data_IF_168452261808
#
_entry.id   IF_168452261808
#
_cell.length_a   1.000
_cell.length_b   1.000
_cell.length_c   1.000
_cell.angle_alpha   90.00
_cell.angle_beta   90.00
_cell.angle_gamma   90.00
#
_symmetry.space_group_name_H-M   'P 1'
#
loop_
_entity.id
_entity.type
_entity.pdbx_description
1 polymer ?
#
# COMPACT_ATOMS: atom_id res chain seq x y z
N UNK A 1 -24.68 56.56 65.23
CA UNK A 1 -26.28 56.16 65.48
C UNK A 1 -26.55 56.01 63.89
N UNK A 2 -26.98 54.45 63.91
CA UNK A 2 -28.04 53.55 63.23
C UNK A 2 -28.32 53.17 61.80
N UNK A 3 -28.15 52.43 61.13
CA UNK A 3 -29.17 50.72 61.48
C UNK A 3 -28.52 50.12 60.47
N UNK A 4 -27.68 48.68 60.62
CA UNK A 4 -28.43 47.46 60.20
C UNK A 4 -27.78 46.77 58.87
N UNK A 5 -27.26 45.56 58.67
CA UNK A 5 -27.51 44.34 58.33
C UNK A 5 -26.69 43.37 57.25
N UNK A 6 -25.20 43.05 57.25
CA UNK A 6 -25.74 41.60 58.35
C UNK A 6 -25.74 40.21 57.30
N UNK A 7 -24.68 40.03 56.74
CA UNK A 7 -24.90 38.44 56.01
C UNK A 7 -23.93 37.66 55.60
N UNK A 8 -23.09 37.55 56.74
CA UNK A 8 -21.83 36.73 57.24
C UNK A 8 -21.23 35.62 55.41
N UNK A 9 -19.63 35.76 55.20
CA UNK A 9 -18.67 35.08 55.66
C UNK A 9 -18.08 34.06 55.68
N UNK A 10 -16.78 33.60 55.05
CA UNK A 10 -16.22 32.45 54.87
C UNK A 10 -15.51 31.70 56.37
N UNK A 11 -15.62 30.67 55.80
CA UNK A 11 -13.59 29.58 56.27
C UNK A 11 -13.80 29.45 57.94
N UNK A 12 -13.75 28.18 58.06
CA UNK A 12 -12.89 27.67 58.75
C UNK A 12 -12.71 26.00 58.66
N UNK A 13 -11.12 25.72 58.58
CA UNK A 13 -10.80 24.50 58.65
C UNK A 13 -10.69 24.17 60.21
N UNK A 14 -10.89 22.78 60.81
CA UNK A 14 -9.99 22.30 61.36
C UNK A 14 -10.19 20.53 61.82
N UNK A 15 -9.67 19.30 61.53
CA UNK A 15 -9.96 18.02 62.25
C UNK A 15 -10.68 17.30 62.56
N UNK A 16 -10.80 16.56 62.82
CA UNK A 16 -11.07 14.98 63.85
C UNK A 16 -10.72 13.62 62.97
N UNK A 17 -9.88 13.29 63.63
CA UNK A 17 -9.60 11.89 63.21
C UNK A 17 -10.19 10.84 63.85
N UNK A 18 -10.25 9.62 63.46
CA UNK A 18 -10.66 8.01 63.47
C UNK A 18 -12.06 7.65 62.90
N UNK A 19 -12.07 6.32 62.33
CA UNK A 19 -11.09 5.17 62.43
C UNK A 19 -11.66 4.18 61.10
N UNK A 20 -10.95 3.34 60.63
CA UNK A 20 -10.90 1.81 59.63
C UNK A 20 -12.20 1.58 59.59
N UNK A 21 -12.23 1.19 58.41
CA UNK A 21 -13.41 0.30 57.39
C UNK A 21 -13.02 -0.12 55.97
N UNK A 22 -11.67 -1.34 56.39
CA UNK A 22 -11.45 -1.67 54.72
C UNK A 22 -12.47 -2.83 54.45
N UNK A 23 -12.84 -2.48 53.25
CA UNK A 23 -13.14 -3.75 52.51
C UNK A 23 -13.19 -3.54 50.99
N UNK A 24 -12.59 -4.70 50.60
CA UNK A 24 -11.79 -5.02 49.38
C UNK A 24 -11.48 -4.51 47.99
N UNK A 25 -10.67 -4.24 47.51
CA UNK A 25 -10.86 -3.59 46.03
C UNK A 25 -10.94 -4.59 45.13
N UNK A 26 -11.76 -5.65 44.65
CA UNK A 26 -11.69 -6.26 44.05
C UNK A 26 -12.39 -6.55 42.54
N UNK A 27 -13.10 -4.96 42.20
CA UNK A 27 -13.49 -4.70 41.19
C UNK A 27 -12.96 -3.97 40.05
N UNK A 28 -12.09 -3.96 39.77
CA UNK A 28 -11.36 -3.56 38.86
C UNK A 28 -10.60 -3.92 37.80
N UNK A 29 -10.50 -5.33 37.61
CA UNK A 29 -10.36 -6.31 36.74
C UNK A 29 -11.77 -6.12 35.50
N UNK A 30 -11.99 -5.02 35.15
CA UNK A 30 -13.04 -5.01 34.06
C UNK A 30 -13.38 -3.80 33.87
N UNK A 31 -12.41 -2.73 33.45
CA UNK A 31 -12.13 -1.58 32.64
C UNK A 31 -11.15 -1.90 31.58
N UNK A 32 -11.78 -2.55 30.37
CA UNK A 32 -11.31 -2.96 29.32
C UNK A 32 -10.88 -1.41 28.61
N UNK A 33 -9.58 -1.00 28.23
CA UNK A 33 -9.01 0.38 27.63
C UNK A 33 -10.20 0.07 26.65
N UNK A 34 -11.35 1.23 26.37
CA UNK A 34 -11.70 1.91 25.40
C UNK A 34 -10.92 2.25 25.09
N UNK A 35 -9.93 1.79 23.84
CA UNK A 35 -9.24 2.18 22.94
C UNK A 35 -10.27 2.95 21.93
N UNK A 36 -10.70 3.94 22.19
CA UNK A 36 -11.39 5.08 21.42
C UNK A 36 -10.65 4.58 19.57
N UNK A 37 -11.15 3.77 18.78
CA UNK A 37 -10.66 4.23 17.66
C UNK A 37 -10.28 5.10 16.89
N UNK A 38 -9.42 5.87 16.60
CA UNK A 38 -9.20 6.91 16.42
C UNK A 38 -9.83 6.95 14.56
N UNK A 39 -10.79 7.50 14.26
CA UNK A 39 -11.96 7.51 13.39
C UNK A 39 -11.48 7.05 12.19
N UNK A 40 -11.16 6.08 11.70
CA UNK A 40 -11.44 5.65 9.92
C UNK A 40 -12.98 5.73 9.98
N UNK A 41 -13.35 6.92 9.10
CA UNK A 41 -14.63 7.06 8.72
C UNK A 41 -15.30 6.07 8.05
N UNK A 42 -16.68 5.29 8.24
CA UNK A 42 -17.06 3.84 7.45
C UNK A 42 -17.19 4.26 6.20
N UNK A 43 -16.51 2.84 5.85
CA UNK A 43 -16.31 3.06 4.16
C UNK A 43 -17.85 2.60 3.34
N UNK A 44 -18.18 3.83 3.02
CA UNK A 44 -19.55 3.67 2.67
C UNK A 44 -19.35 2.85 1.29
N UNK A 45 -19.35 1.35 0.92
CA UNK A 45 -19.10 0.73 -0.19
C UNK A 45 -20.15 1.20 -1.35
N UNK A 46 -21.28 2.29 -1.55
CA UNK A 46 -21.74 2.50 -2.19
C UNK A 46 -21.00 3.89 -2.98
N UNK A 47 -19.93 4.52 -2.26
CA UNK A 47 -19.23 5.61 -2.66
C UNK A 47 -18.13 5.18 -3.70
N UNK A 48 -17.52 4.01 -3.78
CA UNK A 48 -16.40 3.35 -4.51
C UNK A 48 -16.87 3.00 -5.77
N UNK A 49 -16.45 3.92 -6.68
CA UNK A 49 -16.94 4.04 -7.69
C UNK A 49 -16.29 2.41 -8.80
N UNK A 50 -17.49 2.12 -9.30
CA UNK A 50 -17.22 0.99 -10.11
C UNK A 50 -17.32 -0.51 -9.77
N UNK A 51 -17.68 -0.84 -8.26
CA UNK A 51 -18.36 -1.62 -7.93
C UNK A 51 -19.79 -2.34 -8.69
N UNK A 52 -19.80 -3.83 -8.98
CA UNK A 52 -20.80 -3.87 -9.61
C UNK A 52 -21.47 -4.81 -8.79
N UNK A 53 -22.82 -4.70 -8.57
CA UNK A 53 -23.66 -5.80 -7.71
C UNK A 53 -23.18 -6.50 -6.58
N UNK A 54 -22.77 -7.43 -7.22
CA UNK A 54 -22.02 -9.04 -6.59
C UNK A 54 -20.73 -8.03 -5.88
N UNK A 55 -19.54 -7.15 -5.91
CA UNK A 55 -18.78 -6.72 -5.40
C UNK A 55 -19.16 -5.69 -4.43
N UNK A 56 -20.77 -4.94 -4.36
CA UNK A 56 -21.25 -4.75 -3.55
C UNK A 56 -21.44 -5.39 -2.10
N UNK A 57 -22.04 -6.70 -2.84
CA UNK A 57 -22.88 -7.05 -2.05
C UNK A 57 -21.20 -7.79 -0.81
N UNK A 58 -19.97 -8.23 -1.75
CA UNK A 58 -18.92 -8.66 -1.29
C UNK A 58 -18.48 -7.72 0.13
N UNK A 59 -18.47 -6.68 -0.76
CA UNK A 59 -18.15 -5.43 0.41
C UNK A 59 -19.24 -4.93 1.59
N UNK A 60 -20.06 -5.26 1.18
CA UNK A 60 -21.10 -5.07 2.51
C UNK A 60 -20.99 -6.59 3.46
N UNK A 61 -20.66 -7.52 2.66
CA UNK A 61 -20.54 -9.13 3.73
C UNK A 61 -19.28 -8.42 4.73
N UNK A 62 -18.58 -7.99 3.95
CA UNK A 62 -16.59 -7.94 4.60
C UNK A 62 -16.42 -6.51 5.40
N UNK A 63 -17.55 -5.83 5.27
CA UNK A 63 -17.68 -4.45 5.47
C UNK A 63 -16.41 -4.13 6.71
N UNK A 64 -15.83 -4.99 7.88
CA UNK A 64 -15.33 -4.65 8.75
C UNK A 64 -13.89 -4.33 8.22
N UNK A 65 -13.37 -5.45 7.43
CA UNK A 65 -12.13 -5.64 6.58
C UNK A 65 -11.93 -4.42 5.53
N UNK A 66 -13.14 -4.11 5.17
CA UNK A 66 -12.70 -3.38 4.00
C UNK A 66 -11.79 -1.93 4.07
N UNK A 67 -11.61 -1.40 5.09
CA UNK A 67 -10.56 0.01 5.66
C UNK A 67 -8.95 -0.68 5.39
N UNK A 68 -8.63 -2.20 5.73
CA UNK A 68 -7.41 -2.62 5.41
C UNK A 68 -7.43 -2.98 4.05
N UNK A 69 -8.32 -3.15 3.14
CA UNK A 69 -8.12 -3.58 2.01
C UNK A 69 -8.04 -2.32 1.47
N UNK A 70 -8.55 -1.18 1.69
CA UNK A 70 -8.24 0.23 1.39
C UNK A 70 -6.77 0.23 1.56
N UNK A 71 -6.38 0.12 2.75
CA UNK A 71 -4.95 1.03 2.92
C UNK A 71 -4.07 0.13 2.73
N UNK A 72 -4.06 -1.37 2.14
CA UNK A 72 -3.85 -2.32 1.07
C UNK A 72 -3.03 -1.61 0.05
N UNK A 73 -4.47 -1.46 -0.67
CA UNK A 73 -4.33 -0.58 -2.04
C UNK A 73 -3.56 0.16 -2.29
N UNK A 74 -3.40 1.22 -1.37
CA UNK A 74 -3.04 2.30 -1.17
C UNK A 74 -1.25 2.11 -1.15
N UNK A 75 -1.10 1.05 -0.47
CA UNK A 75 0.75 0.85 -0.17
C UNK A 75 0.92 0.08 -1.62
N UNK A 76 0.32 -0.66 -2.19
CA UNK A 76 0.27 -0.65 -3.25
C UNK A 76 1.30 -0.38 -4.22
N UNK A 77 -0.03 1.48 -4.15
CA UNK A 77 0.21 2.26 -5.11
C UNK A 77 1.20 2.85 -4.74
N UNK A 78 1.51 3.25 -3.86
CA UNK A 78 2.76 3.91 -3.26
C UNK A 78 3.90 3.48 -3.68
N UNK A 79 4.03 1.98 -3.62
CA UNK A 79 5.70 1.28 -3.97
C UNK A 79 5.42 1.09 -5.83
N UNK A 80 3.98 1.50 -6.47
CA UNK A 80 4.12 1.21 -7.67
C UNK A 80 4.90 2.82 -8.22
N UNK A 81 4.30 4.08 -7.41
CA UNK A 81 5.40 5.42 -7.75
C UNK A 81 6.33 5.20 -7.08
N UNK A 82 6.88 4.73 -5.67
CA UNK A 82 8.14 4.43 -5.49
C UNK A 82 9.39 3.52 -6.93
N UNK A 83 8.75 2.17 -7.09
CA UNK A 83 9.66 1.20 -8.33
C UNK A 83 9.56 2.34 -9.74
N UNK A 84 8.67 3.44 -9.99
CA UNK A 84 8.43 3.57 -11.35
C UNK A 84 8.64 5.37 -11.01
N UNK A 85 9.63 6.00 -9.77
CA UNK A 85 9.73 7.31 -10.01
C UNK A 85 10.51 8.59 -11.01
N UNK A 86 11.35 7.41 -11.75
CA UNK A 86 12.21 7.94 -12.56
C UNK A 86 11.86 7.21 -13.97
N UNK A 87 10.86 6.40 -13.98
CA UNK A 87 11.01 6.12 -15.49
C UNK A 87 9.62 7.56 -15.48
N UNK A 88 9.33 7.34 -17.47
CA UNK A 88 8.69 8.88 -17.99
C UNK A 88 6.90 8.04 -17.86
N UNK A 89 6.61 6.79 -17.16
CA UNK A 89 5.09 6.86 -16.73
C UNK A 89 5.63 6.43 -14.83
N UNK A 90 4.96 7.34 -13.98
CA UNK A 90 5.49 7.54 -12.90
C UNK A 90 4.33 6.58 -12.38
N UNK A 91 3.63 6.23 -12.52
CA UNK A 91 2.46 5.46 -11.46
C UNK A 91 1.61 6.39 -10.99
N UNK A 92 1.68 8.07 -11.25
CA UNK A 92 0.76 9.52 -10.63
C UNK A 92 -0.41 9.17 -11.54
N UNK A 93 -0.62 8.58 -12.38
CA UNK A 93 -1.96 8.56 -13.26
C UNK A 93 -3.30 7.55 -12.61
N UNK A 94 -3.16 7.24 -11.38
CA UNK A 94 -4.09 6.32 -10.91
C UNK A 94 -4.76 7.63 -9.92
N UNK A 95 -5.16 8.28 -10.61
CA UNK A 95 -5.95 9.51 -9.17
C UNK A 95 -6.73 8.63 -7.87
N UNK A 96 -7.55 8.03 -8.17
CA UNK A 96 -8.20 7.47 -6.95
C UNK A 96 -7.76 5.77 -6.44
N UNK A 97 -7.32 6.38 -5.63
CA UNK A 97 -6.61 4.98 -4.46
C UNK A 97 -7.29 3.83 -4.34
N UNK A 98 -9.25 4.22 -4.62
CA UNK A 98 -9.96 3.22 -4.62
C UNK A 98 -10.28 3.04 -6.03
N UNK A 99 -10.12 3.29 -6.92
CA UNK A 99 -11.05 2.75 -8.30
C UNK A 99 -10.68 1.51 -9.18
N UNK A 100 -9.05 0.96 -8.28
CA UNK A 100 -8.65 -0.25 -8.76
C UNK A 100 -9.35 -1.59 -9.04
N UNK A 101 -10.51 -1.04 -8.17
CA UNK A 101 -11.57 -2.22 -8.91
C UNK A 101 -12.34 -1.86 -9.75
N UNK A 102 -12.42 -0.99 -10.38
CA UNK A 102 -12.52 -0.27 -11.93
C UNK A 102 -11.61 -0.63 -13.18
N UNK A 103 -12.06 -0.15 -14.01
CA UNK A 103 -10.87 -0.08 -15.37
C UNK A 103 -10.21 1.24 -15.18
N UNK A 104 -9.09 0.59 -14.10
CA UNK A 104 -8.20 2.29 -13.77
C UNK A 104 -7.05 2.48 -15.00
N UNK A 105 -6.44 1.67 -15.90
CA UNK A 105 -5.83 2.23 -17.35
C UNK A 105 -6.87 0.89 -17.92
N UNK A 106 -7.15 1.46 -19.28
CA UNK A 106 -8.22 0.95 -20.05
C UNK A 106 -7.57 0.12 -21.12
N UNK A 107 -5.95 0.57 -21.31
CA UNK A 107 -5.48 -0.26 -21.64
C UNK A 107 -4.63 -1.28 -21.35
N UNK A 108 -4.40 -2.45 -22.34
CA UNK A 108 -3.80 -3.95 -21.36
C UNK A 108 -2.18 -4.02 -21.24
N UNK A 109 -2.04 -3.16 -20.74
CA UNK A 109 -0.31 -2.66 -20.71
C UNK A 109 0.48 -3.31 -19.94
N UNK A 110 1.72 -3.50 -20.15
CA UNK A 110 2.52 -4.30 -19.29
C UNK A 110 2.69 -3.20 -18.12
N UNK A 111 2.15 -1.89 -17.87
CA UNK A 111 2.10 -1.38 -16.89
C UNK A 111 0.90 -1.46 -16.02
N UNK A 112 -0.33 -1.79 -16.47
CA UNK A 112 -1.11 -2.32 -16.10
C UNK A 112 -1.31 -3.35 -14.98
N UNK A 113 -0.37 -4.62 -16.40
CA UNK A 113 -0.18 -6.17 -15.31
C UNK A 113 0.56 -5.71 -14.01
N UNK A 114 1.16 -4.58 -13.46
CA UNK A 114 2.11 -4.03 -12.81
C UNK A 114 1.30 -3.92 -11.39
N UNK A 115 0.49 -2.91 -12.18
CA UNK A 115 -0.28 -2.16 -10.92
C UNK A 115 -1.31 -3.31 -10.28
N UNK A 116 -1.99 -4.21 -11.27
CA UNK A 116 -2.90 -4.91 -10.93
C UNK A 116 -2.45 -6.14 -9.75
N UNK A 117 -0.88 -6.21 -10.31
CA UNK A 117 -0.19 -7.41 -9.38
C UNK A 117 -0.04 -7.02 -7.58
N UNK A 118 0.63 -5.06 -7.91
CA UNK A 118 1.22 -5.00 -6.72
C UNK A 118 -0.11 -4.32 -5.98
N UNK A 119 -1.15 -3.75 -6.21
CA UNK A 119 -2.55 -3.46 -5.55
C UNK A 119 -3.19 -4.61 -4.84
N UNK A 120 -2.77 -6.28 -5.18
CA UNK A 120 -3.29 -6.97 -4.98
C UNK A 120 -2.25 -7.45 -3.62
N UNK A 121 -1.37 -7.65 -4.08
CA UNK A 121 0.16 -7.84 -3.20
C UNK A 121 -0.41 -7.29 -1.89
N UNK A 122 -0.44 -5.72 -2.14
CA UNK A 122 -0.77 -4.63 -1.09
C UNK A 122 -2.07 -5.30 -0.43
N UNK A 123 -3.54 -5.40 -0.62
CA UNK A 123 -4.25 -5.74 -0.54
C UNK A 123 -4.08 -6.90 0.53
N UNK A 124 -3.51 -8.27 0.31
CA UNK A 124 -3.36 -9.42 0.73
C UNK A 124 -2.42 -8.88 2.29
N UNK A 125 -1.56 -8.01 1.80
CA UNK A 125 -0.58 -7.96 3.17
C UNK A 125 -1.39 -7.53 4.70
N UNK A 126 -2.31 -6.41 3.86
CA UNK A 126 -2.48 -5.62 5.06
C UNK A 126 -3.70 -6.37 5.58
N UNK A 127 -4.81 -7.39 4.78
CA UNK A 127 -5.29 -8.26 5.38
C UNK A 127 -5.02 -9.28 6.30
N UNK A 128 -3.55 -9.92 5.99
CA UNK A 128 -2.94 -10.47 7.38
C UNK A 128 -2.82 -10.06 8.42
N UNK A 129 -2.21 -8.88 8.46
CA UNK A 129 -1.86 -7.57 9.69
C UNK A 129 -2.80 -7.34 10.70
N UNK A 130 -4.04 -7.39 9.91
CA UNK A 130 -5.22 -7.27 10.70
C UNK A 130 -5.32 -8.57 11.26
N UNK A 131 -5.40 -9.89 10.67
CA UNK A 131 -5.36 -11.17 11.41
C UNK A 131 -4.70 -11.21 13.03
N UNK A 132 -3.68 -10.66 12.34
CA UNK A 132 -2.26 -10.63 13.38
C UNK A 132 -2.72 -9.74 14.55
N UNK A 133 -3.30 -8.57 14.34
CA UNK A 133 -3.94 -7.39 15.49
C UNK A 133 -4.63 -7.72 16.04
N UNK A 134 -5.61 -9.10 15.80
CA UNK A 134 -6.88 -9.38 16.09
C UNK A 134 -7.81 -8.50 16.48
N UNK A 135 -8.03 -7.50 15.49
CA UNK A 135 -8.72 -6.22 15.73
C UNK A 135 -10.23 -6.67 14.79
N UNK A 136 -10.19 -8.22 14.38
CA UNK A 136 -11.52 -8.59 13.32
C UNK A 136 -11.83 -9.61 14.14
N UNK A 137 -13.36 -9.87 14.37
CA UNK A 137 -13.75 -11.51 15.21
C UNK A 137 -13.89 -12.09 13.52
N UNK A 138 -14.02 -11.89 12.67
CA UNK A 138 -14.38 -12.96 11.72
C UNK A 138 -13.16 -13.77 10.92
N UNK A 139 -11.90 -13.07 11.42
CA UNK A 139 -10.42 -14.02 11.10
C UNK A 139 -9.59 -13.98 12.45
N UNK A 140 -8.73 -14.97 12.79
CA UNK A 140 -7.81 -14.96 13.74
C UNK A 140 -6.33 -15.80 12.80
N UNK A 141 -5.50 -15.94 14.64
CA UNK A 141 -4.37 -16.41 13.60
C UNK A 141 -3.77 -17.69 13.30
N UNK A 142 -3.12 -18.05 12.51
CA UNK A 142 -2.98 -19.39 11.72
C UNK A 142 -3.52 -20.38 13.00
N UNK A 143 -3.80 -21.21 12.22
CA UNK A 143 -4.32 -23.26 13.34
C UNK A 143 -4.90 -23.72 11.59
N UNK A 144 -3.97 -23.78 10.55
CA UNK A 144 -3.85 -25.10 9.93
C UNK A 144 -4.99 -25.40 9.02
N UNK A 145 -5.44 -24.26 8.40
CA UNK A 145 -6.62 -24.58 6.90
C UNK A 145 -5.89 -23.69 6.35
N UNK A 146 -5.83 -24.27 4.86
CA UNK A 146 -6.01 -23.98 3.77
C UNK A 146 -7.09 -23.18 3.59
N UNK A 147 -6.82 -21.58 4.06
CA UNK A 147 -8.25 -21.27 3.37
C UNK A 147 -8.32 -21.21 1.91
N UNK A 148 -9.79 -21.29 1.36
CA UNK A 148 -10.03 -20.78 0.49
C UNK A 148 -10.06 -19.50 0.04
N UNK A 149 -8.69 -19.48 -0.86
CA UNK A 149 -8.91 -17.81 -1.56
C UNK A 149 -10.20 -17.37 -1.36
N UNK A 150 -10.57 -16.34 -0.83
CA UNK A 150 -11.89 -15.75 -1.11
C UNK A 150 -11.16 -15.16 -2.69
N UNK A 151 -12.09 -15.39 -3.69
CA UNK A 151 -12.38 -15.40 -5.19
C UNK A 151 -12.97 -13.71 -5.09
N UNK A 152 -11.77 -12.69 -4.41
CA UNK A 152 -12.33 -11.47 -4.40
C UNK A 152 -13.20 -10.88 -5.73
N UNK A 153 -14.18 -11.02 -5.65
CA UNK A 153 -15.52 -11.22 -7.12
C UNK A 153 -15.03 -10.23 -8.44
N UNK A 154 -14.10 -11.50 -8.95
CA UNK A 154 -13.48 -10.89 -10.26
C UNK A 154 -14.70 -11.35 -11.53
N UNK A 155 -15.41 -10.21 -11.94
CA UNK A 155 -16.27 -10.11 -12.80
C UNK A 155 -15.47 -11.17 -13.84
N UNK A 156 -15.95 -12.33 -13.83
CA UNK A 156 -15.82 -13.39 -14.97
C UNK A 156 -16.39 -13.05 -16.02
N UNK A 157 -16.11 -11.66 -16.46
CA UNK A 157 -16.37 -11.93 -18.09
C UNK A 157 -15.57 -12.82 -18.92
N UNK A 158 -15.96 -12.94 -19.99
CA UNK A 158 -15.49 -14.02 -21.09
C UNK A 158 -14.66 -13.05 -21.63
N UNK A 159 -13.90 -11.87 -21.60
CA UNK A 159 -13.02 -11.32 -22.55
C UNK A 159 -11.48 -11.10 -21.81
N UNK A 160 -10.73 -10.83 -22.90
CA UNK A 160 -9.36 -11.21 -22.48
C UNK A 160 -8.81 -9.87 -21.86
N UNK A 161 -9.41 -9.07 -21.19
CA UNK A 161 -8.87 -7.63 -20.23
C UNK A 161 -9.34 -8.59 -18.83
N UNK A 162 -10.54 -9.43 -18.33
CA UNK A 162 -10.56 -10.00 -17.26
C UNK A 162 -9.76 -11.15 -17.22
N UNK A 163 -9.14 -11.67 -18.11
CA UNK A 163 -8.27 -13.31 -18.24
C UNK A 163 -7.16 -12.41 -18.05
N UNK A 164 -6.34 -11.37 -18.56
CA UNK A 164 -4.90 -10.82 -17.49
C UNK A 164 -5.19 -10.47 -16.95
N UNK A 165 -6.14 -9.52 -16.19
CA UNK A 165 -6.10 -8.80 -14.78
C UNK A 165 -6.18 -10.18 -13.73
N UNK A 166 -7.17 -11.41 -14.00
CA UNK A 166 -6.85 -12.07 -12.83
C UNK A 166 -5.64 -12.83 -12.98
N UNK A 167 -4.95 -13.23 -13.60
CA UNK A 167 -3.82 -13.89 -13.51
C UNK A 167 -2.83 -12.70 -13.12
N UNK A 168 -2.50 -11.87 -13.58
CA UNK A 168 -1.94 -10.84 -12.83
C UNK A 168 -2.40 -10.42 -11.16
N UNK A 169 -2.88 -10.04 -10.81
CA UNK A 169 -3.70 -10.46 -9.95
C UNK A 169 -3.21 -11.41 -8.65
N UNK A 170 -3.28 -12.53 -9.09
CA UNK A 170 -2.76 -13.83 -8.48
C UNK A 170 -1.63 -13.83 -8.53
N UNK A 171 -0.77 -13.97 -9.62
CA UNK A 171 0.79 -13.78 -9.70
C UNK A 171 1.47 -12.60 -8.19
N UNK A 172 0.48 -11.85 -8.16
CA UNK A 172 0.78 -10.51 -6.89
C UNK A 172 0.70 -11.40 -5.68
N UNK A 173 -0.53 -11.94 -5.36
CA UNK A 173 -1.43 -12.54 -4.32
C UNK A 173 -0.04 -13.74 -4.00
N UNK A 174 0.31 -14.41 -5.01
CA UNK A 174 1.09 -15.55 -5.00
C UNK A 174 2.64 -15.46 -4.11
N UNK A 175 2.87 -14.36 -4.48
CA UNK A 175 4.46 -13.19 -3.93
C UNK A 175 4.05 -13.26 -3.25
N UNK A 176 3.32 -12.83 -2.57
CA UNK A 176 3.10 -12.78 -1.18
C UNK A 176 3.67 -14.33 -0.04
N UNK A 177 3.06 -15.37 -0.23
CA UNK A 177 3.05 -16.48 0.49
C UNK A 177 4.25 -16.80 0.02
N UNK A 178 4.91 -17.04 -1.25
CA UNK A 178 6.16 -17.48 -1.57
C UNK A 178 7.31 -16.56 -0.97
N UNK A 179 7.25 -15.71 -0.77
CA UNK A 179 8.21 -14.41 0.39
C UNK A 179 8.01 -14.69 1.44
N UNK A 180 7.12 -15.18 2.58
CA UNK A 180 6.82 -15.14 4.06
C UNK A 180 8.35 -16.18 4.38
N UNK A 181 8.69 -15.40 5.72
CA UNK A 181 9.86 -15.74 5.81
C UNK A 181 9.88 -15.60 7.74
N UNK A 182 10.45 -16.76 8.22
CA UNK A 182 10.85 -17.52 9.87
C UNK A 182 10.93 -16.42 10.30
N UNK A 183 10.37 -15.37 10.95
CA UNK A 183 11.19 -14.07 12.11
C UNK A 183 11.39 -14.83 13.84
N UNK A 184 12.21 -14.61 14.00
CA UNK A 184 12.62 -15.28 15.57
C UNK A 184 12.78 -14.18 16.10
N UNK A 185 12.35 -13.92 17.83
CA UNK A 185 12.77 -13.49 19.07
C UNK A 185 13.12 -14.19 19.95
N UNK A 186 14.60 -13.42 20.15
CA UNK A 186 15.57 -14.74 21.20
C UNK A 186 15.02 -13.90 22.54
N UNK A 187 14.82 -14.99 23.60
CA UNK A 187 14.54 -14.73 24.70
C UNK A 187 15.57 -15.69 25.86
N UNK A 188 16.96 -15.83 25.26
CA UNK A 188 18.05 -16.20 26.11
C UNK A 188 18.54 -15.00 27.31
N UNK A 189 19.35 -15.60 27.99
CA UNK A 189 20.49 -14.96 29.24
C UNK A 189 20.93 -13.27 28.27
N UNK A 190 20.70 -12.43 28.84
CA UNK A 190 21.47 -11.33 28.21
C UNK A 190 21.14 -11.05 26.81
N UNK A 191 19.89 -11.35 26.23
CA UNK A 191 19.71 -11.92 25.00
C UNK A 191 20.16 -12.21 24.18
N UNK A 192 20.81 -13.76 24.93
CA UNK A 192 20.93 -15.03 23.52
C UNK A 192 19.74 -15.41 23.18
N UNK A 193 20.14 -16.24 21.81
CA UNK A 193 19.40 -17.21 21.25
C UNK A 193 19.22 -18.86 21.68
N UNK A 194 19.71 -19.01 22.34
CA UNK A 194 19.59 -20.99 22.71
C UNK A 194 18.04 -20.83 22.71
N UNK A 195 17.33 -19.64 23.74
CA UNK A 195 15.54 -20.37 23.51
C UNK A 195 15.26 -18.71 22.38
N UNK A 196 14.72 -19.43 21.68
CA UNK A 196 14.10 -18.48 20.60
C UNK A 196 12.30 -18.94 20.26
N UNK A 197 11.90 -18.34 20.16
CA UNK A 197 9.97 -18.19 19.65
C UNK A 197 10.25 -17.51 18.37
N UNK A 198 9.61 -18.04 17.70
CA UNK A 198 9.77 -17.87 15.93
C UNK A 198 8.05 -17.94 15.13
N UNK A 199 8.12 -17.35 14.34
CA UNK A 199 6.75 -17.07 13.43
C UNK A 199 6.84 -16.98 11.90
N UNK A 200 6.41 -17.18 11.69
CA UNK A 200 6.19 -16.78 10.17
C UNK A 200 4.98 -15.38 9.82
N UNK A 201 6.88 -14.74 9.32
CA UNK A 201 5.98 -12.88 9.13
C UNK A 201 6.20 -13.19 7.40
N UNK A 202 5.58 -11.86 7.03
CA UNK A 202 5.39 -11.28 5.84
C UNK A 202 6.52 -10.66 5.76
N UNK A 203 7.21 -10.72 4.40
CA UNK A 203 8.49 -9.79 4.16
C UNK A 203 8.27 -8.21 3.59
N UNK A 204 8.84 -7.17 4.15
CA UNK A 204 9.11 -5.88 3.76
C UNK A 204 7.76 -5.80 2.51
N UNK A 205 7.36 -4.95 2.39
CA UNK A 205 6.47 -4.54 1.36
C UNK A 205 7.45 -4.29 -0.33
N UNK A 206 8.63 -3.39 0.68
CA UNK A 206 9.71 -3.14 -0.68
C UNK A 206 10.54 -4.21 -1.45
N UNK A 207 10.23 -4.97 -0.85
CA UNK A 207 11.19 -6.53 -1.30
C UNK A 207 10.06 -6.92 -2.50
N UNK A 208 8.86 -7.10 -1.92
CA UNK A 208 7.84 -7.80 -3.00
C UNK A 208 7.79 -6.71 -4.34
N UNK A 209 8.03 -5.39 -4.05
CA UNK A 209 7.93 -4.25 -5.15
C UNK A 209 9.07 -4.32 -6.23
N UNK A 210 10.15 -4.74 -5.38
CA UNK A 210 11.61 -5.02 -6.37
C UNK A 210 11.08 -6.30 -6.86
N UNK A 211 10.84 -7.37 -6.23
CA UNK A 211 10.59 -8.59 -7.02
C UNK A 211 9.32 -8.33 -8.19
N UNK A 212 8.30 -7.61 -8.32
CA UNK A 212 7.00 -7.56 -8.75
C UNK A 212 7.41 -6.55 -10.43
N UNK A 213 9.04 -5.79 -9.97
CA UNK A 213 9.17 -5.03 -10.62
C UNK A 213 10.19 -5.53 -11.60
N UNK A 214 10.80 -6.67 -11.17
CA UNK A 214 11.70 -7.54 -11.74
C UNK A 214 10.68 -8.92 -13.10
N UNK A 215 9.65 -9.19 -12.55
CA UNK A 215 8.64 -9.81 -13.30
C UNK A 215 7.65 -8.27 -14.31
N UNK A 216 7.81 -7.53 -14.03
CA UNK A 216 7.55 -6.15 -15.15
C UNK A 216 8.52 -6.21 -16.23
N UNK A 217 9.92 -5.94 -16.05
CA UNK A 217 11.02 -6.49 -16.97
C UNK A 217 10.68 -7.17 -17.84
N UNK A 218 10.58 -8.45 -17.55
CA UNK A 218 10.45 -10.06 -18.00
C UNK A 218 8.49 -10.58 -18.69
N UNK A 219 7.62 -9.45 -18.43
CA UNK A 219 6.57 -10.05 -18.70
C UNK A 219 6.53 -10.50 -20.05
N UNK A 220 5.25 -11.50 -20.15
CA UNK A 220 5.00 -11.83 -21.25
C UNK A 220 3.49 -11.45 -21.94
N UNK A 221 4.31 -11.23 -23.39
CA UNK A 221 3.77 -10.73 -24.05
C UNK A 221 2.77 -11.87 -24.75
N UNK A 222 1.09 -11.41 -25.02
CA UNK A 222 0.02 -12.42 -25.57
C UNK A 222 -0.88 -12.17 -26.54
N UNK A 223 -1.34 -13.06 -27.27
CA UNK A 223 -1.98 -12.64 -28.28
C UNK A 223 -3.47 -12.94 -27.94
N UNK A 224 -4.62 -12.44 -28.42
CA UNK A 224 -6.24 -12.44 -27.67
C UNK A 224 -6.58 -13.59 -29.09
N UNK A 225 -7.65 -14.73 -28.64
CA UNK A 225 -8.04 -15.54 -29.59
C UNK A 225 -9.27 -15.66 -29.18
N UNK A 226 -10.19 -15.66 -29.53
CA UNK A 226 -11.39 -15.96 -29.35
C UNK A 226 -12.32 -17.05 -30.01
N UNK A 227 -13.19 -18.27 -29.15
CA UNK A 227 -13.34 -19.32 -29.15
C UNK A 227 -14.69 -19.30 -28.66
N UNK A 228 -15.77 -20.24 -29.44
CA UNK A 228 -17.23 -20.34 -28.96
C UNK A 228 -17.32 -21.30 -27.97
N UNK A 229 -17.94 -20.93 -26.83
CA UNK A 229 -18.36 -22.06 -25.69
C UNK A 229 -19.66 -21.84 -25.63
N UNK A 230 -20.13 -22.88 -24.91
CA UNK A 230 -21.85 -23.18 -25.01
C UNK A 230 -22.74 -22.18 -24.19
N UNK A 231 -21.79 -20.84 -23.27
CA UNK A 231 -21.97 -19.58 -23.08
C UNK A 231 -22.05 -18.75 -23.48
N UNK A 232 -21.41 -18.45 -25.45
CA UNK A 232 -21.13 -17.62 -25.89
C UNK A 232 -19.52 -17.28 -26.36
N UNK A 233 -19.54 -16.41 -26.58
CA UNK A 233 -18.03 -15.98 -26.88
C UNK A 233 -17.05 -15.85 -26.17
N UNK A 234 -15.90 -16.43 -26.34
CA UNK A 234 -14.90 -16.29 -24.81
C UNK A 234 -13.62 -15.90 -25.80
N UNK A 235 -13.18 -14.85 -24.92
CA UNK A 235 -11.58 -14.74 -25.22
C UNK A 235 -10.29 -14.98 -24.34
N UNK A 236 -9.38 -15.67 -24.81
CA UNK A 236 -8.67 -16.24 -24.02
C UNK A 236 -7.24 -15.96 -24.44
N UNK A 237 -6.07 -15.94 -23.78
CA UNK A 237 -4.72 -15.35 -24.21
C UNK A 237 -3.78 -16.77 -24.28
N UNK A 238 -3.17 -16.48 -25.07
CA UNK A 238 -1.90 -17.38 -25.81
C UNK A 238 -0.95 -16.72 -26.01
N UNK A 239 0.48 -16.93 -25.51
CA UNK A 239 1.66 -16.81 -25.81
C UNK A 239 1.68 -16.39 -27.17
N UNK A 240 2.46 -14.93 -27.62
CA UNK A 240 2.54 -14.42 -28.78
C UNK A 240 4.00 -15.12 -29.72
N UNK A 241 5.04 -15.90 -28.45
CA UNK A 241 6.52 -15.92 -29.06
C UNK A 241 6.50 -17.45 -28.34
N UNK A 242 6.15 -18.44 -28.85
CA UNK A 242 5.95 -20.27 -29.01
C UNK A 242 7.13 -20.32 -28.35
N UNK A 243 8.53 -19.71 -28.86
CA UNK A 243 9.76 -20.74 -28.91
C UNK A 243 10.60 -20.06 -27.14
N UNK A 244 9.53 -19.42 -26.73
CA UNK A 244 10.23 -19.18 -25.33
C UNK A 244 10.02 -19.38 -24.02
N UNK A 245 10.53 -19.32 -23.08
CA UNK A 245 9.38 -20.21 -21.98
C UNK A 245 7.88 -19.76 -21.88
N UNK A 246 7.07 -20.56 -21.47
CA UNK A 246 5.70 -20.38 -21.10
C UNK A 246 5.73 -19.34 -19.81
N UNK A 247 5.02 -18.12 -19.42
CA UNK A 247 4.75 -17.50 -18.31
C UNK A 247 3.68 -18.28 -17.18
N UNK A 248 4.48 -18.79 -16.20
CA UNK A 248 4.09 -19.50 -15.01
C UNK A 248 3.14 -18.15 -14.19
N UNK A 249 2.01 -18.79 -13.43
CA UNK A 249 1.38 -18.17 -12.40
C UNK A 249 2.02 -17.42 -11.78
N UNK A 250 3.39 -17.14 -11.56
CA UNK A 250 4.13 -15.81 -11.06
C UNK A 250 4.55 -14.72 -11.76
N UNK A 251 4.64 -15.32 -12.89
CA UNK A 251 4.80 -14.18 -13.86
C UNK A 251 3.94 -13.52 -14.00
N UNK A 252 4.11 -11.83 -15.11
CA UNK A 252 3.19 -11.13 -15.66
C UNK A 252 3.23 -11.34 -17.03
N UNK A 253 1.74 -10.51 -17.12
CA UNK A 253 1.10 -10.95 -18.66
C UNK A 253 0.55 -9.84 -19.47
N UNK A 254 0.62 -9.43 -20.44
CA UNK A 254 -0.25 -8.25 -21.26
C UNK A 254 -0.08 -8.68 -22.38
N UNK A 255 -0.67 -7.89 -23.46
CA UNK A 255 -1.40 -8.30 -25.05
C UNK A 255 -1.81 -6.37 -25.69
N UNK A 256 -0.81 -5.68 -25.02
CA UNK A 256 -1.19 -4.27 -25.67
C UNK A 256 0.06 -3.74 -25.54
N UNK A 257 0.95 -2.90 -26.58
CA UNK A 257 1.86 -2.30 -26.35
C UNK A 257 1.53 -0.98 -25.58
N UNK A 258 3.02 -0.84 -24.95
CA UNK A 258 2.62 0.62 -23.83
C UNK A 258 2.93 1.72 -24.80
N UNK A 259 1.58 2.78 -25.11
CA UNK A 259 1.77 3.66 -25.39
C UNK A 259 3.05 5.24 -25.40
N UNK A 260 3.55 5.85 -25.45
CA UNK A 260 4.44 7.18 -25.62
C UNK A 260 4.20 7.82 -24.59
N UNK A 261 4.76 7.86 -23.22
CA UNK A 261 4.68 8.75 -22.47
C UNK A 261 5.38 10.05 -22.36
N UNK A 262 6.12 10.56 -23.29
CA UNK A 262 6.79 11.55 -23.71
C UNK A 262 6.11 12.75 -23.55
N UNK A 263 4.67 12.97 -24.49
CA UNK A 263 3.84 14.03 -24.03
C UNK A 263 2.43 13.47 -23.78
N UNK A 264 1.88 14.83 -22.96
CA UNK A 264 0.62 14.52 -22.64
C UNK A 264 -0.63 14.06 -23.42
N UNK A 265 -0.97 12.90 -22.94
CA UNK A 265 -2.60 12.57 -23.94
C UNK A 265 -3.32 11.77 -22.89
N UNK A 266 -4.56 12.75 -22.99
CA UNK A 266 -5.89 11.89 -21.96
C UNK A 266 -6.28 10.81 -22.23
N UNK A 267 -6.31 10.26 -24.19
CA UNK A 267 -6.89 8.65 -24.01
C UNK A 267 -5.56 7.70 -23.54
N UNK A 268 -4.58 8.07 -23.39
CA UNK A 268 -4.06 6.95 -22.41
C UNK A 268 -3.68 7.18 -20.73
N UNK A 269 -3.80 8.23 -20.65
CA UNK A 269 -3.75 8.86 -19.43
C UNK A 269 -2.59 9.44 -19.11
N UNK A 270 -1.06 9.38 -20.36
CA UNK A 270 -0.62 9.83 -19.63
C UNK A 270 0.07 11.58 -19.55
N UNK A 271 0.49 11.97 -18.71
CA UNK A 271 0.68 13.20 -18.45
C UNK A 271 1.89 14.02 -18.87
N UNK A 272 2.80 13.10 -20.07
CA UNK A 272 4.06 13.70 -20.37
C UNK A 272 4.86 13.63 -19.56
N UNK A 273 6.29 14.07 -20.11
CA UNK A 273 7.08 14.29 -19.14
C UNK A 273 8.13 15.51 -18.66
N UNK A 274 7.37 16.68 -19.39
CA UNK A 274 7.66 18.30 -18.97
C UNK A 274 7.40 18.25 -17.62
N UNK A 275 8.31 19.30 -17.07
CA UNK A 275 8.86 19.59 -15.62
C UNK A 275 9.01 18.53 -14.59
N UNK A 276 9.33 17.52 -15.18
CA UNK A 276 9.67 16.52 -14.43
C UNK A 276 11.02 16.56 -14.11
N UNK A 277 11.55 16.39 -13.13
CA UNK A 277 13.13 16.25 -12.52
C UNK A 277 13.92 15.41 -13.28
N UNK A 278 14.99 15.07 -14.19
CA UNK A 278 15.50 15.00 -14.42
C UNK A 278 17.26 14.67 -14.09
N UNK A 279 18.15 13.31 -13.99
CA UNK A 279 19.46 13.49 -13.70
C UNK A 279 20.57 13.33 -14.53
N UNK A 280 21.45 14.63 -14.47
CA UNK A 280 22.03 14.83 -15.70
C UNK A 280 23.49 13.90 -15.50
N UNK A 281 23.55 13.16 -14.73
CA UNK A 281 24.82 12.09 -14.47
C UNK A 281 24.51 10.89 -14.86
N UNK A 282 23.45 11.09 -15.14
CA UNK A 282 22.57 9.53 -15.46
C UNK A 282 22.27 9.29 -17.16
N UNK A 283 22.74 8.41 -17.89
CA UNK A 283 22.43 8.18 -19.05
C UNK A 283 21.59 7.08 -18.92
N UNK A 284 20.98 6.45 -17.97
CA UNK A 284 19.77 5.48 -18.16
C UNK A 284 18.76 6.16 -18.15
N UNK A 285 17.38 5.62 -18.29
CA UNK A 285 15.85 5.92 -17.74
C UNK A 285 15.84 6.88 -16.85
N UNK A 286 16.64 7.33 -16.27
CA UNK A 286 16.53 8.48 -15.31
C UNK A 286 17.24 10.12 -15.75
N UNK A 287 17.83 9.48 -16.44
CA UNK A 287 18.82 10.26 -17.47
C UNK A 287 18.00 11.72 -17.87
N UNK A 288 18.19 12.63 -18.05
CA UNK A 288 17.61 13.99 -18.95
C UNK A 288 17.51 13.41 -20.64
N UNK A 289 18.55 13.14 -21.29
CA UNK A 289 18.48 12.56 -22.37
C UNK A 289 17.16 11.79 -22.33
N UNK A 290 16.92 10.67 -22.22
CA UNK A 290 16.28 9.63 -22.16
C UNK A 290 14.97 10.23 -21.24
N UNK A 291 14.66 10.57 -19.94
CA UNK A 291 13.29 10.67 -19.53
C UNK A 291 12.70 12.01 -20.28
N UNK A 292 13.66 13.32 -21.17
CA UNK A 292 12.95 14.34 -21.53
C UNK A 292 12.84 14.32 -23.20
N UNK A 293 13.21 12.96 -23.58
CA UNK A 293 12.57 12.39 -24.76
C UNK A 293 13.50 13.45 -25.87
N UNK A 294 14.58 13.85 -26.06
CA UNK A 294 15.06 14.59 -26.38
C UNK A 294 15.38 16.23 -26.25
N UNK A 295 14.12 16.90 -25.72
CA UNK A 295 13.71 17.88 -25.84
C UNK A 295 14.88 19.12 -24.70
N UNK A 296 15.77 18.25 -24.18
CA UNK A 296 16.44 19.14 -23.22
C UNK A 296 15.54 19.52 -22.23
N UNK A 297 16.43 20.05 -21.51
CA UNK A 297 16.31 20.29 -19.77
C UNK A 297 16.88 21.99 -19.49
N UNK A 298 15.75 22.12 -18.52
CA UNK A 298 15.89 23.42 -17.73
C UNK A 298 17.20 23.26 -16.49
N UNK A 299 17.19 24.28 -16.15
CA UNK A 299 18.54 23.84 -14.77
C UNK A 299 18.31 25.28 -13.87
N UNK A 300 17.75 25.14 -12.75
CA UNK A 300 17.64 26.22 -11.79
C UNK A 300 18.68 25.76 -10.27
N UNK A 301 19.06 26.97 -9.57
CA UNK A 301 19.82 26.89 -8.63
C UNK A 301 18.72 27.01 -7.39
N UNK A 302 18.32 25.86 -6.46
CA UNK A 302 17.68 25.56 -5.18
C UNK A 302 18.05 25.44 -3.86
N UNK A 303 17.96 26.75 -3.28
CA UNK A 303 18.92 26.84 -1.95
C UNK A 303 18.30 25.65 -0.84
N UNK A 304 18.60 24.96 0.35
CA UNK A 304 17.99 23.90 0.63
C UNK A 304 18.43 23.78 2.40
N UNK A 305 17.45 24.29 3.12
CA UNK A 305 17.98 24.10 4.67
C UNK A 305 18.03 22.78 5.27
N UNK A 306 19.29 22.31 5.51
CA UNK A 306 19.19 21.12 5.61
C UNK A 306 19.75 20.94 7.04
N UNK A 307 19.82 20.26 8.32
CA UNK A 307 20.55 19.58 9.39
C UNK A 307 22.28 19.33 9.01
N UNK A 308 22.87 19.69 9.69
CA UNK A 308 24.47 19.62 9.35
C UNK A 308 25.18 19.34 11.10
N UNK A 309 26.20 18.80 10.78
CA UNK A 309 27.60 18.93 12.00
C UNK A 309 26.55 18.34 13.10
N UNK A 310 25.82 17.34 12.85
CA UNK A 310 24.97 16.58 14.13
C UNK A 310 25.94 16.12 15.08
N UNK A 311 25.77 16.69 16.32
CA UNK A 311 26.85 16.16 17.49
C UNK A 311 25.96 15.18 18.38
N UNK A 312 26.17 13.80 18.59
CA UNK A 312 25.04 13.14 19.53
C UNK A 312 25.82 13.70 21.18
N UNK A 313 25.10 13.98 21.97
CA UNK A 313 25.26 14.43 23.92
C UNK A 313 25.13 13.09 24.27
N UNK A 314 25.65 12.50 24.80
CA UNK A 314 25.62 11.27 25.35
C UNK A 314 24.59 11.74 27.04
N UNK A 315 23.57 10.89 26.55
CA UNK A 315 22.38 11.18 27.40
C UNK A 315 21.37 12.38 27.04
N UNK A 316 20.46 12.51 26.58
CA UNK A 316 20.34 11.75 25.45
C UNK A 316 19.44 12.40 24.13
N UNK A 317 20.85 13.65 23.38
CA UNK A 317 20.11 14.08 22.98
C UNK A 317 20.76 14.56 21.05
N UNK A 318 20.90 14.56 20.37
CA UNK A 318 21.17 14.99 18.86
C UNK A 318 21.09 16.92 18.70
N UNK A 319 22.23 17.36 18.70
CA UNK A 319 22.19 19.13 18.76
C UNK A 319 23.07 18.94 16.59
N UNK A 320 21.95 19.57 16.24
CA UNK A 320 22.59 19.78 14.33
C UNK A 320 22.40 21.16 14.47
N UNK A 321 23.26 21.72 13.88
CA UNK A 321 23.55 23.01 13.05
C UNK A 321 22.34 23.28 12.01
N UNK A 322 22.11 24.28 11.21
CA UNK A 322 21.24 24.29 10.39
C UNK A 322 22.41 25.40 9.25
N UNK A 323 22.82 24.36 8.00
CA UNK A 323 23.73 24.53 6.81
C UNK A 323 22.29 24.69 5.77
N UNK A 324 22.55 26.01 4.87
CA UNK A 324 22.28 25.90 3.46
C UNK A 324 23.25 25.36 2.57
N UNK A 325 22.42 24.15 1.82
CA UNK A 325 22.88 23.66 0.94
C UNK A 325 22.59 24.31 -0.39
N UNK A 326 23.29 24.22 -1.55
CA UNK A 326 22.93 24.63 -2.52
C UNK A 326 23.04 23.53 -4.12
N UNK A 327 21.50 23.25 -4.46
CA UNK A 327 21.32 21.95 -5.35
C UNK A 327 20.97 22.49 -7.11
N UNK A 328 21.76 22.35 -7.80
CA UNK A 328 20.92 22.57 -9.31
C UNK A 328 19.87 21.88 -9.69
N UNK A 329 19.12 22.00 -9.78
CA UNK A 329 18.03 20.82 -10.20
C UNK A 329 17.43 21.19 -11.60
N UNK A 330 17.59 20.11 -12.30
CA UNK A 330 17.01 19.75 -13.52
C UNK A 330 15.50 19.50 -13.94
N UNK A 331 14.90 20.05 -14.96
CA UNK A 331 13.61 19.44 -15.51
C UNK A 331 13.65 19.42 -16.68
N UNK A 332 12.51 18.64 -17.02
CA UNK A 332 12.42 18.56 -18.63
C UNK A 332 11.48 19.73 -19.31
N UNK A 333 11.98 19.78 -20.15
CA UNK A 333 11.04 20.77 -21.50
C UNK A 333 9.80 20.92 -21.74
#
# INVERSE_FOLDING_TARGET
>A
MDLYLIGYLMCVCLSSSRVLGGYPIWWSLALGQQYSSLGSQPILCGSIPGLVPKQLRFCRNYIEIMPSVAEGVKLGIQECQHQFRGRRWNCTTIKDNLAIFGPVLDKATRESAFVHAIASAGGGVRGDALLREGTSTMCGCDSHHKGEDAEFGVLNRPDARSAMNRHNNEAGRTTILDHMNLRCKCHGLSGSCEVKTCWWAQPDFRMLGDYLKDKYDSASEMVVEKHRESRGWVETLRVKYAFFKHPTERDLVYYEGSPNFCEPNQETGSFGTRDRVCNVSSHGIEGCDLLCCGRGHNTRTEKRKEKCHCIFHWCCYVSCQECVRIYDVHTCK
#
